data_IF_970022375373
#
_entry.id   IF_970022375373
#
_cell.length_a   1.000
_cell.length_b   1.000
_cell.length_c   1.000
_cell.angle_alpha   90.00
_cell.angle_beta   90.00
_cell.angle_gamma   90.00
#
_symmetry.space_group_name_H-M   'P 1'
#
loop_
_entity.id
_entity.type
_entity.pdbx_description
1 polymer ?
#
# COMPACT_ATOMS: atom_id res chain seq x y z
N UNK A 1 -0.16 -3.23 14.42
CA UNK A 1 0.52 -2.50 13.77
C UNK A 1 0.34 -1.17 14.47
N UNK A 2 1.95 -0.97 14.69
CA UNK A 2 1.77 0.89 15.35
C UNK A 2 1.36 1.82 14.47
N UNK A 3 1.80 1.73 13.19
CA UNK A 3 1.08 2.88 11.87
C UNK A 3 -0.18 2.85 12.32
N UNK A 4 -1.09 1.45 12.03
CA UNK A 4 -2.50 1.80 11.64
C UNK A 4 -3.02 2.08 13.02
N UNK A 5 -2.54 1.44 14.30
CA UNK A 5 -3.44 2.40 15.70
C UNK A 5 -3.07 3.95 15.42
N UNK A 6 -1.92 4.07 14.56
CA UNK A 6 -1.76 5.64 14.72
C UNK A 6 -2.38 6.21 13.66
N UNK A 7 -2.92 5.66 12.63
CA UNK A 7 -4.26 6.37 11.47
C UNK A 7 -5.22 6.27 12.57
N UNK A 8 -5.86 5.22 13.09
CA UNK A 8 -6.86 4.92 13.24
C UNK A 8 -7.19 6.51 14.72
N UNK A 9 -6.25 6.47 15.39
CA UNK A 9 -6.31 7.47 16.65
C UNK A 9 -6.32 8.73 15.63
N UNK A 10 -5.92 9.44 14.62
CA UNK A 10 -5.66 10.52 14.35
C UNK A 10 -7.48 10.15 13.46
N UNK A 11 -7.48 9.52 13.03
CA UNK A 11 -9.15 9.71 12.21
C UNK A 11 -10.08 10.00 13.02
N UNK A 12 -9.99 9.53 14.58
CA UNK A 12 -11.23 9.83 15.68
C UNK A 12 -10.98 10.78 16.06
N UNK A 13 -9.69 11.48 16.21
CA UNK A 13 -9.49 12.72 16.65
C UNK A 13 -9.87 13.85 15.70
N UNK A 14 -9.51 13.57 14.56
CA UNK A 14 -9.82 14.60 13.68
C UNK A 14 -11.25 14.17 13.01
N UNK A 15 -12.25 13.13 13.20
CA UNK A 15 -13.22 13.35 12.84
C UNK A 15 -13.87 12.67 11.07
N UNK A 16 -12.56 12.18 10.79
CA UNK A 16 -12.35 12.19 9.68
C UNK A 16 -13.36 10.67 9.18
N UNK A 17 -13.65 9.78 10.47
CA UNK A 17 -14.56 8.63 9.49
C UNK A 17 -15.06 8.48 8.45
N UNK A 18 -15.20 7.66 7.70
CA UNK A 18 -16.05 7.08 6.57
C UNK A 18 -16.02 5.64 5.95
N UNK A 19 -16.83 5.21 5.24
CA UNK A 19 -17.17 4.08 4.92
C UNK A 19 -16.07 3.20 4.13
N UNK A 20 -16.20 2.01 4.02
CA UNK A 20 -14.89 1.39 3.29
C UNK A 20 -14.93 1.45 1.95
N UNK A 21 -16.00 1.70 1.52
CA UNK A 21 -16.05 2.08 -0.59
C UNK A 21 -15.81 3.60 -0.54
N UNK A 22 -15.55 4.49 0.28
CA UNK A 22 -15.03 5.81 0.29
C UNK A 22 -13.58 5.86 0.10
N UNK A 23 -13.37 5.10 1.37
CA UNK A 23 -11.88 5.18 1.55
C UNK A 23 -11.35 4.32 0.62
N UNK A 24 -11.63 3.60 0.12
CA UNK A 24 -11.21 2.32 -0.90
C UNK A 24 -10.96 3.51 -2.36
N UNK A 25 -12.13 4.81 -2.62
CA UNK A 25 -11.60 5.75 -3.33
C UNK A 25 -10.83 6.61 -3.07
N UNK A 26 -10.66 7.02 -1.99
CA UNK A 26 -9.43 7.74 -1.34
C UNK A 26 -7.93 7.24 -1.88
N UNK A 27 -7.80 5.60 -1.32
CA UNK A 27 -6.77 5.18 -1.51
C UNK A 27 -6.38 4.82 -3.23
N UNK A 28 -7.18 5.04 -4.19
CA UNK A 28 -7.14 5.02 -5.43
C UNK A 28 -6.58 6.00 -5.84
N UNK A 29 -6.98 7.70 -5.07
CA UNK A 29 -6.90 8.47 -5.62
C UNK A 29 -5.33 8.97 -5.38
N UNK A 30 -4.90 8.44 -4.06
CA UNK A 30 -3.49 8.52 -3.63
C UNK A 30 -2.32 7.91 -4.53
N UNK A 31 -3.04 6.34 -4.78
CA UNK A 31 -1.82 5.78 -5.98
C UNK A 31 -2.09 6.62 -7.47
N UNK A 32 -3.07 7.34 -7.94
CA UNK A 32 -3.19 7.89 -9.06
C UNK A 32 -2.24 9.53 -9.17
N UNK A 33 -1.82 9.84 -7.89
CA UNK A 33 -0.75 10.99 -7.61
C UNK A 33 0.29 10.52 -7.50
N UNK A 34 0.65 9.20 -6.56
CA UNK A 34 1.94 8.81 -7.36
C UNK A 34 1.95 8.16 -8.50
N UNK A 35 0.79 7.73 -9.91
CA UNK A 35 1.02 7.44 -11.27
C UNK A 35 1.46 8.68 -11.53
N UNK A 36 0.61 9.94 -11.09
CA UNK A 36 1.03 11.73 -11.68
C UNK A 36 2.45 11.95 -11.75
N UNK A 37 3.17 11.81 -10.51
CA UNK A 37 4.38 12.19 -10.43
C UNK A 37 5.25 11.05 -10.83
N UNK A 38 5.24 9.78 -11.66
CA UNK A 38 5.96 9.30 -12.28
C UNK A 38 5.62 9.74 -13.34
N UNK A 39 4.67 10.35 -14.29
CA UNK A 39 4.11 10.64 -15.37
C UNK A 39 5.08 11.46 -15.68
N UNK A 40 4.93 12.70 -14.83
CA UNK A 40 5.80 14.00 -15.39
C UNK A 40 7.25 13.74 -14.94
N UNK A 41 7.32 12.88 -14.06
CA UNK A 41 8.97 13.45 -13.96
C UNK A 41 9.82 12.29 -14.95
N UNK A 42 8.83 11.46 -15.57
CA UNK A 42 9.43 10.97 -17.00
C UNK A 42 8.76 11.46 -18.59
N UNK A 43 8.33 12.65 -18.03
CA UNK A 43 7.86 13.07 -19.58
C UNK A 43 6.75 12.50 -20.19
N UNK A 44 6.16 11.40 -19.25
CA UNK A 44 5.02 10.89 -20.13
C UNK A 44 5.68 9.70 -21.09
N UNK A 45 6.44 9.44 -20.15
CA UNK A 45 7.38 8.29 -20.88
C UNK A 45 8.73 8.56 -21.59
N UNK A 46 8.76 9.82 -22.18
CA UNK A 46 10.01 10.17 -22.82
C UNK A 46 11.38 9.68 -22.53
N UNK A 47 11.01 10.69 -21.21
CA UNK A 47 12.42 10.09 -20.31
C UNK A 47 12.29 9.15 -19.40
N UNK A 48 12.13 7.72 -19.39
CA UNK A 48 11.98 6.87 -18.28
C UNK A 48 13.25 6.62 -16.92
N UNK A 49 14.18 7.15 -17.36
CA UNK A 49 15.60 7.11 -16.33
C UNK A 49 15.10 8.01 -14.96
N UNK A 50 14.54 8.99 -15.79
CA UNK A 50 13.97 10.02 -14.76
C UNK A 50 12.86 10.21 -13.83
N UNK A 51 12.47 9.08 -13.55
CA UNK A 51 11.65 8.31 -12.79
C UNK A 51 11.55 9.12 -11.14
N UNK A 52 10.76 10.06 -11.11
CA UNK A 52 10.77 10.69 -9.18
C UNK A 52 9.49 10.83 -8.76
N UNK A 53 9.13 10.22 -7.52
CA UNK A 53 7.96 10.25 -7.09
C UNK A 53 8.26 10.70 -5.64
N UNK A 54 7.56 11.67 -5.25
CA UNK A 54 7.74 12.26 -3.63
C UNK A 54 7.92 11.42 -2.60
N UNK A 55 8.65 11.54 -1.45
CA UNK A 55 8.32 10.79 -0.46
C UNK A 55 6.75 10.96 0.58
N UNK A 56 6.37 12.11 0.37
CA UNK A 56 5.22 12.47 1.10
C UNK A 56 3.87 11.50 0.23
N UNK A 57 3.60 11.15 -1.22
CA UNK A 57 2.95 10.83 -1.76
C UNK A 57 2.94 9.35 -1.67
N UNK A 58 3.90 8.86 -1.02
CA UNK A 58 4.01 7.28 -0.82
C UNK A 58 3.42 7.23 1.12
N UNK A 59 3.64 8.42 1.72
CA UNK A 59 2.78 8.69 3.24
C UNK A 59 1.20 8.84 2.87
N UNK A 60 1.27 8.88 2.31
CA UNK A 60 -0.77 9.03 1.90
C UNK A 60 -0.91 8.00 1.39
N UNK A 61 -0.26 7.59 0.35
CA UNK A 61 -1.30 5.87 0.12
C UNK A 61 -1.21 5.00 1.10
N UNK A 62 -0.06 5.49 1.83
CA UNK A 62 0.35 3.84 3.35
C UNK A 62 -0.79 4.66 4.15
N UNK A 63 -0.94 6.19 4.45
CA UNK A 63 -2.23 6.66 5.30
C UNK A 63 -3.53 5.99 4.59
N UNK A 64 -3.93 6.44 3.52
CA UNK A 64 -5.23 5.95 2.81
C UNK A 64 -5.26 4.07 3.19
N UNK A 65 -3.96 3.68 2.78
CA UNK A 65 -4.41 2.12 3.11
C UNK A 65 -4.68 1.84 4.42
N UNK A 66 -3.95 2.28 5.43
CA UNK A 66 -4.28 1.92 7.00
C UNK A 66 -5.43 2.35 7.27
N UNK A 67 -5.81 3.67 6.79
CA UNK A 67 -7.60 4.24 6.92
C UNK A 67 -8.99 2.94 6.13
N UNK A 68 -8.13 2.39 5.10
CA UNK A 68 -9.41 1.43 4.86
C UNK A 68 -9.42 0.36 5.53
N UNK A 69 -8.12 -0.02 6.13
CA UNK A 69 -8.08 -1.64 6.64
C UNK A 69 -8.28 -1.26 7.67
N UNK A 70 -8.43 -0.31 8.69
CA UNK A 70 -9.50 0.01 9.59
C UNK A 70 -10.87 0.24 9.62
N UNK A 71 -11.23 0.81 8.35
CA UNK A 71 -12.95 1.05 8.12
C UNK A 71 -13.27 -0.51 7.99
N UNK A 72 -12.44 -1.70 7.46
CA UNK A 72 -12.71 -3.12 7.11
C UNK A 72 -12.44 -3.97 8.41
N UNK A 73 -12.33 -3.34 9.49
CA UNK A 73 -12.07 -3.76 10.78
C UNK A 73 -10.78 -5.13 10.78
N UNK A 74 -9.88 -4.76 9.55
CA UNK A 74 -8.55 -5.42 9.05
C UNK A 74 -7.67 -5.20 9.48
N UNK A 75 -6.41 -5.96 10.59
CA UNK A 75 -5.28 -6.03 11.40
C UNK A 75 -3.90 -6.12 10.12
N UNK A 76 -3.91 -4.80 9.32
CA UNK A 76 -3.12 -5.19 8.53
C UNK A 76 -1.24 -5.65 8.46
N UNK A 77 -1.13 -5.48 9.67
CA UNK A 77 0.19 -6.07 10.21
C UNK A 77 -0.27 -7.59 9.92
N UNK A 78 -1.09 -8.02 10.56
CA UNK A 78 -1.61 -9.65 10.36
C UNK A 78 -1.82 -10.06 8.58
N UNK A 79 -2.11 -9.11 7.99
CA UNK A 79 -2.51 -9.47 6.40
C UNK A 79 -1.21 -9.06 6.05
N UNK A 80 -0.38 -8.70 6.03
CA UNK A 80 0.70 -8.16 5.57
C UNK A 80 2.02 -9.37 6.13
N UNK A 81 1.41 -9.98 7.34
CA UNK A 81 2.30 -11.58 7.88
C UNK A 81 1.79 -12.29 6.54
N UNK A 82 0.49 -12.82 6.71
CA UNK A 82 -0.18 -13.62 5.46
C UNK A 82 1.15 -13.85 4.21
N UNK A 83 0.51 -12.32 4.02
CA UNK A 83 1.10 -12.24 2.71
C UNK A 83 2.49 -12.31 2.30
N UNK A 84 3.61 -11.94 3.01
CA UNK A 84 4.94 -12.39 3.41
C UNK A 84 5.22 -14.24 2.83
N UNK A 85 4.00 -14.82 3.93
CA UNK A 85 4.69 -16.10 4.42
C UNK A 85 4.72 -16.82 3.08
N UNK A 86 3.11 -15.88 2.27
CA UNK A 86 3.10 -16.62 0.92
C UNK A 86 3.74 -16.51 -0.12
N UNK A 87 4.86 -15.46 0.02
CA UNK A 87 5.52 -15.49 -0.96
C UNK A 87 7.18 -15.69 -0.63
N UNK A 88 7.21 -16.74 0.58
CA UNK A 88 8.33 -17.41 1.08
C UNK A 88 8.35 -18.58 0.47
N UNK A 89 7.01 -18.81 0.64
CA UNK A 89 6.58 -20.57 0.29
C UNK A 89 6.69 -20.43 -0.79
N UNK A 90 6.23 -19.65 -1.91
CA UNK A 90 6.11 -19.39 -3.21
C UNK A 90 7.87 -19.41 -3.71
N UNK A 91 8.76 -18.98 -2.83
CA UNK A 91 9.96 -18.58 -3.63
C UNK A 91 10.79 -20.26 -3.18
N UNK A 92 10.44 -20.95 -1.99
CA UNK A 92 11.12 -22.15 -1.67
C UNK A 92 10.66 -23.13 -2.35
N UNK A 93 9.34 -22.88 -3.00
CA UNK A 93 8.63 -24.30 -4.24
C UNK A 93 9.15 -23.92 -5.69
N UNK A 94 9.56 -22.42 -6.18
CA UNK A 94 10.20 -22.31 -7.13
C UNK A 94 11.77 -22.48 -7.46
N UNK A 95 12.56 -22.74 -5.94
CA UNK A 95 14.02 -22.84 -5.95
C UNK A 95 14.71 -24.20 -5.43
N UNK A 96 13.34 -25.15 -5.32
CA UNK A 96 13.71 -26.77 -5.15
C UNK A 96 12.83 -27.70 -6.52
N UNK A 97 13.57 -27.61 -7.77
CA UNK A 97 13.28 -29.00 -8.32
C UNK A 97 13.66 -29.78 -7.43
N UNK A 98 12.62 -30.40 -7.14
CA UNK A 98 12.59 -31.83 -6.65
C UNK A 98 13.78 -32.70 -6.88
N UNK A 99 14.65 -32.90 -6.19
CA UNK A 99 15.82 -34.29 -6.70
C UNK A 99 15.03 -35.43 -5.53
N UNK A 100 14.59 -36.20 -6.25
CA UNK A 100 13.87 -37.31 -5.95
C UNK A 100 12.80 -37.92 -6.54
N UNK A 101 13.81 -38.31 -8.08
CA UNK A 101 13.34 -39.98 -8.31
C UNK A 101 14.28 -39.86 -9.63
#
# INVERSE_FOLDING_TARGET
MEEQEQVAAFIEAEGMEAPPAYRLLDLISEVGEVAKDAAESTDYGSAPTELEVKSDEIGDVLFALLAFSEALDINAGAALGEALGKYDDRIADAGEPSSGH
#
